data_IF_000185587660
#
_entry.id   IF_000185587660
#
_cell.length_a   1.000
_cell.length_b   1.000
_cell.length_c   1.000
_cell.angle_alpha   90.00
_cell.angle_beta   90.00
_cell.angle_gamma   90.00
#
_symmetry.space_group_name_H-M   'P 1'
#
loop_
_entity.id
_entity.type
_entity.pdbx_description
1 polymer ?
#
# COMPACT_ATOMS: atom_id res chain seq x y z
N UNK A 1 101.89 6.44 -58.98
CA UNK A 1 103.26 6.50 -58.17
C UNK A 1 103.39 8.62 -57.47
N UNK A 2 101.97 8.40 -56.77
CA UNK A 2 102.56 10.15 -55.89
C UNK A 2 102.70 9.77 -54.35
N UNK A 3 102.32 8.85 -54.05
CA UNK A 3 102.16 8.06 -52.70
C UNK A 3 103.20 8.47 -52.31
N UNK A 4 104.40 8.65 -52.44
CA UNK A 4 105.88 8.98 -51.99
C UNK A 4 106.39 10.61 -52.30
N UNK A 5 105.53 10.85 -53.14
CA UNK A 5 105.52 12.61 -53.14
C UNK A 5 105.02 13.63 -51.65
N UNK A 6 104.42 12.92 -51.10
CA UNK A 6 104.10 12.94 -49.56
C UNK A 6 104.59 13.03 -48.50
N UNK A 7 106.15 12.29 -48.73
CA UNK A 7 107.39 11.95 -47.84
C UNK A 7 108.66 13.21 -48.13
N UNK A 8 108.26 13.48 -49.01
CA UNK A 8 108.97 14.62 -50.24
C UNK A 8 109.29 16.25 -49.81
N UNK A 9 107.79 16.56 -49.58
CA UNK A 9 107.61 17.86 -49.66
C UNK A 9 107.86 18.15 -47.88
N UNK A 10 107.37 17.26 -47.24
CA UNK A 10 107.75 17.80 -46.26
C UNK A 10 109.87 17.45 -45.33
N UNK A 11 110.48 17.35 -45.90
CA UNK A 11 111.61 16.97 -45.68
C UNK A 11 112.57 18.03 -46.63
N UNK A 12 112.03 19.14 -47.45
CA UNK A 12 112.24 20.22 -48.43
C UNK A 12 112.58 21.30 -47.89
N UNK A 13 111.89 22.06 -46.90
CA UNK A 13 111.03 23.59 -46.89
C UNK A 13 111.64 23.34 -44.84
N UNK A 14 112.59 22.94 -45.14
CA UNK A 14 113.69 23.18 -43.61
C UNK A 14 115.18 23.90 -44.65
N UNK A 15 115.01 24.06 -45.39
CA UNK A 15 116.09 24.53 -46.08
C UNK A 15 115.73 25.73 -47.16
N UNK A 16 115.17 26.52 -46.88
CA UNK A 16 114.77 28.18 -47.55
C UNK A 16 114.84 29.16 -46.55
N UNK A 17 116.14 29.18 -45.96
CA UNK A 17 116.80 30.66 -45.00
C UNK A 17 116.65 31.74 -46.42
N UNK A 18 115.30 32.53 -46.13
CA UNK A 18 115.48 33.81 -47.04
C UNK A 18 115.98 34.98 -46.40
N UNK A 19 117.09 35.31 -46.69
CA UNK A 19 118.40 36.08 -46.32
C UNK A 19 117.59 37.17 -45.75
N UNK A 20 118.32 37.74 -44.40
CA UNK A 20 117.49 39.09 -44.11
C UNK A 20 118.12 40.11 -44.18
N UNK A 21 117.40 41.30 -44.73
CA UNK A 21 117.74 42.81 -44.91
C UNK A 21 118.32 43.63 -44.15
N UNK A 22 119.24 43.53 -43.86
CA UNK A 22 120.04 44.37 -42.24
C UNK A 22 119.83 45.92 -42.35
N UNK A 23 118.56 46.33 -41.83
CA UNK A 23 118.42 47.31 -40.95
C UNK A 23 119.81 48.18 -40.29
N UNK A 24 120.96 48.27 -40.42
CA UNK A 24 121.99 48.77 -39.52
C UNK A 24 121.37 50.42 -38.41
N UNK A 25 121.20 50.39 -37.49
CA UNK A 25 121.45 50.66 -35.83
C UNK A 25 122.12 50.58 -35.25
N UNK A 26 122.93 51.34 -35.17
CA UNK A 26 124.27 51.87 -34.06
C UNK A 26 125.05 50.89 -32.99
N UNK A 27 126.20 50.70 -33.46
CA UNK A 27 127.27 50.50 -32.67
C UNK A 27 127.09 50.96 -31.52
N UNK A 28 126.37 50.82 -30.59
CA UNK A 28 126.46 51.13 -28.72
C UNK A 28 125.45 50.54 -28.14
N UNK A 29 126.37 49.69 -27.06
CA UNK A 29 125.79 48.75 -26.48
C UNK A 29 125.06 49.11 -24.78
N UNK A 30 124.38 50.00 -24.61
CA UNK A 30 124.12 50.46 -23.54
C UNK A 30 122.63 51.44 -23.49
N UNK A 31 121.79 51.08 -24.28
CA UNK A 31 120.55 52.02 -23.58
C UNK A 31 119.02 51.57 -24.67
N UNK A 32 119.00 50.07 -25.30
CA UNK A 32 117.49 49.54 -26.04
C UNK A 32 117.14 48.46 -25.07
N UNK A 33 117.08 48.25 -23.61
CA UNK A 33 116.81 47.24 -23.52
C UNK A 33 115.75 47.52 -22.89
N UNK A 34 115.68 48.65 -21.65
CA UNK A 34 114.33 49.63 -20.66
C UNK A 34 113.39 49.81 -21.61
N UNK A 35 113.08 49.86 -22.98
CA UNK A 35 112.00 50.73 -23.78
C UNK A 35 110.90 50.07 -23.90
N UNK A 36 111.80 48.74 -24.85
CA UNK A 36 111.13 47.63 -25.35
C UNK A 36 110.15 46.80 -23.95
N UNK A 37 111.18 46.63 -23.23
CA UNK A 37 110.44 45.99 -21.94
C UNK A 37 109.02 46.70 -21.21
N UNK A 38 109.29 48.36 -21.14
CA UNK A 38 108.47 48.95 -20.76
C UNK A 38 107.17 49.20 -22.20
N UNK A 39 107.25 48.93 -23.22
CA UNK A 39 106.04 49.06 -23.87
C UNK A 39 105.51 47.21 -24.23
N UNK A 40 106.61 46.28 -24.11
CA UNK A 40 105.86 44.98 -23.87
C UNK A 40 105.09 44.67 -22.60
N UNK A 41 105.51 45.15 -21.33
CA UNK A 41 105.00 45.43 -20.18
C UNK A 41 103.51 46.40 -20.34
N UNK A 42 103.26 47.38 -21.05
CA UNK A 42 102.12 47.64 -21.14
C UNK A 42 100.91 47.29 -21.82
N UNK A 43 101.40 46.37 -23.38
CA UNK A 43 100.84 45.87 -24.61
C UNK A 43 99.87 44.69 -23.36
N UNK A 44 101.38 43.86 -22.59
CA UNK A 44 100.40 42.99 -21.78
C UNK A 44 99.58 43.40 -20.79
N UNK A 45 99.81 44.22 -19.93
CA UNK A 45 98.46 45.17 -18.78
C UNK A 45 97.27 45.38 -19.65
N UNK A 46 97.48 45.85 -21.10
CA UNK A 46 96.35 45.98 -21.89
C UNK A 46 95.82 44.86 -22.26
N UNK A 47 96.30 44.25 -22.99
CA UNK A 47 95.75 42.80 -22.84
C UNK A 47 95.03 41.89 -21.77
N UNK A 48 95.95 41.75 -20.21
CA UNK A 48 94.99 41.58 -19.51
C UNK A 48 93.86 42.30 -18.86
N UNK A 49 94.03 43.51 -19.53
CA UNK A 49 92.61 44.62 -18.89
C UNK A 49 91.60 43.96 -20.26
N UNK A 50 91.92 44.02 -21.22
CA UNK A 50 90.90 43.45 -22.16
C UNK A 50 90.34 42.15 -22.14
N UNK A 51 91.07 41.23 -21.52
CA UNK A 51 91.08 39.84 -21.44
C UNK A 51 90.11 40.06 -20.08
N UNK A 52 90.42 40.48 -18.94
CA UNK A 52 89.39 40.99 -17.51
C UNK A 52 87.83 41.33 -18.46
N UNK A 53 87.43 42.17 -19.40
CA UNK A 53 86.52 43.26 -19.53
C UNK A 53 85.92 42.09 -20.52
N UNK A 54 86.85 40.93 -21.18
CA UNK A 54 86.05 40.35 -21.77
C UNK A 54 85.27 39.32 -21.28
N UNK A 55 85.94 38.43 -19.76
CA UNK A 55 85.25 37.72 -19.24
C UNK A 55 84.20 38.44 -18.21
N UNK A 56 84.67 39.32 -18.00
CA UNK A 56 83.73 40.28 -17.32
C UNK A 56 81.94 40.56 -17.73
N UNK A 57 81.98 40.69 -19.60
CA UNK A 57 81.13 40.66 -20.55
C UNK A 57 80.67 39.53 -20.88
N UNK A 58 81.02 38.57 -20.71
CA UNK A 58 80.55 36.75 -21.63
C UNK A 58 79.95 36.46 -20.04
N UNK A 59 80.80 36.44 -18.76
CA UNK A 59 79.91 36.29 -17.59
C UNK A 59 78.44 36.76 -17.78
N UNK A 60 78.20 38.32 -17.76
CA UNK A 60 76.96 39.34 -17.69
C UNK A 60 76.22 38.82 -18.82
N UNK A 61 76.67 38.14 -19.89
CA UNK A 61 75.68 37.92 -20.93
C UNK A 61 75.71 36.14 -20.43
N UNK A 62 76.02 35.42 -20.13
CA UNK A 62 75.57 33.99 -20.14
C UNK A 62 74.66 34.23 -19.28
N UNK A 63 75.16 34.90 -17.82
CA UNK A 63 74.35 34.81 -16.59
C UNK A 63 72.59 35.58 -17.26
N UNK A 64 72.84 36.45 -18.24
CA UNK A 64 71.42 37.43 -18.64
C UNK A 64 70.63 36.23 -19.37
N UNK A 65 71.69 34.99 -19.96
CA UNK A 65 70.62 34.54 -20.94
C UNK A 65 70.37 33.16 -20.10
N UNK A 66 70.97 32.85 -19.02
CA UNK A 66 70.75 31.28 -18.00
C UNK A 66 69.18 32.31 -17.14
N UNK A 67 69.34 33.55 -16.73
CA UNK A 67 68.50 34.03 -15.98
C UNK A 67 67.04 34.08 -17.46
N UNK A 68 67.20 34.46 -18.42
CA UNK A 68 66.05 34.52 -19.71
C UNK A 68 65.49 33.21 -19.66
N UNK A 69 66.48 32.04 -19.92
CA UNK A 69 65.92 30.88 -19.95
C UNK A 69 65.06 30.58 -18.95
N UNK A 70 65.99 30.50 -17.40
CA UNK A 70 65.29 30.45 -15.96
C UNK A 70 63.63 30.97 -16.19
N UNK A 71 63.60 32.22 -16.41
CA UNK A 71 62.58 32.80 -16.67
C UNK A 71 61.42 32.60 -17.52
N UNK A 72 62.14 32.70 -18.69
CA UNK A 72 60.51 31.75 -19.40
C UNK A 72 60.16 30.48 -19.45
N UNK A 73 60.93 29.41 -18.96
CA UNK A 73 60.71 27.81 -18.31
C UNK A 73 59.86 28.45 -16.79
N UNK A 74 60.08 29.23 -16.02
CA UNK A 74 58.94 29.68 -14.97
C UNK A 74 57.26 30.21 -15.60
N UNK A 75 57.57 30.79 -16.33
CA UNK A 75 56.66 31.22 -17.17
C UNK A 75 55.84 30.22 -17.80
N UNK A 76 56.28 28.95 -18.55
CA UNK A 76 56.00 27.79 -18.97
C UNK A 76 55.09 26.87 -18.32
N UNK A 77 56.20 26.48 -17.25
CA UNK A 77 55.49 26.36 -15.78
C UNK A 77 54.22 27.17 -15.30
N UNK A 78 54.44 27.99 -14.89
CA UNK A 78 53.45 28.83 -14.05
C UNK A 78 51.70 28.55 -15.03
N UNK A 79 51.99 29.09 -16.40
CA UNK A 79 50.95 28.97 -17.61
C UNK A 79 50.65 27.43 -17.60
N UNK A 80 51.04 26.60 -17.72
CA UNK A 80 50.70 25.14 -17.84
C UNK A 80 50.02 24.75 -16.48
N UNK A 81 50.36 25.27 -15.23
CA UNK A 81 49.56 25.03 -13.96
C UNK A 81 48.14 25.92 -14.03
N UNK A 82 48.25 26.87 -14.46
CA UNK A 82 46.93 27.95 -14.33
C UNK A 82 45.87 26.94 -15.10
N UNK A 83 46.42 26.42 -16.38
CA UNK A 83 45.55 26.18 -18.04
C UNK A 83 45.29 24.55 -16.91
N UNK A 84 46.18 23.82 -16.14
CA UNK A 84 45.30 22.53 -15.74
C UNK A 84 44.38 22.97 -14.11
N UNK A 85 44.30 23.93 -13.82
CA UNK A 85 43.44 24.70 -12.49
C UNK A 85 42.47 25.00 -13.53
N UNK A 86 42.28 25.73 -14.75
CA UNK A 86 41.21 25.65 -15.16
C UNK A 86 41.03 25.03 -16.25
N UNK A 87 40.87 23.88 -16.28
CA UNK A 87 40.18 22.63 -16.85
C UNK A 87 39.68 21.81 -15.34
N UNK A 88 40.78 21.44 -14.65
CA UNK A 88 39.95 20.77 -13.46
C UNK A 88 38.60 21.86 -13.00
N UNK A 89 38.77 22.47 -12.88
CA UNK A 89 37.24 23.95 -12.52
C UNK A 89 36.55 23.65 -13.73
N UNK A 90 36.67 23.49 -14.77
CA UNK A 90 35.86 23.37 -15.62
C UNK A 90 34.84 22.09 -15.78
N UNK A 91 35.82 20.85 -15.30
CA UNK A 91 35.21 19.93 -14.87
C UNK A 91 34.04 19.48 -14.11
N UNK A 92 34.99 20.25 -12.64
CA UNK A 92 34.43 20.53 -11.58
C UNK A 92 33.12 21.13 -11.71
N UNK A 93 32.91 22.67 -12.11
CA UNK A 93 31.76 23.16 -12.67
C UNK A 93 30.69 22.22 -13.28
N UNK A 94 31.07 21.12 -14.08
CA UNK A 94 30.16 20.75 -15.28
C UNK A 94 29.39 19.23 -13.91
N UNK A 95 30.32 18.53 -13.35
CA UNK A 95 30.33 17.94 -12.34
C UNK A 95 29.32 18.17 -10.82
N UNK A 96 29.31 19.72 -11.08
CA UNK A 96 28.58 20.31 -9.99
C UNK A 96 27.16 20.21 -10.66
N UNK A 97 27.02 20.87 -11.86
CA UNK A 97 25.36 21.21 -12.04
C UNK A 97 24.90 19.72 -12.52
N UNK A 98 25.42 19.10 -13.18
CA UNK A 98 25.18 17.38 -13.56
C UNK A 98 24.23 16.95 -11.79
N UNK A 99 25.14 17.07 -11.13
CA UNK A 99 25.34 16.74 -9.68
C UNK A 99 23.90 17.31 -9.12
N UNK A 100 23.89 18.48 -8.88
CA UNK A 100 22.72 19.19 -8.36
C UNK A 100 21.67 19.14 -9.30
N UNK A 101 21.46 18.98 -10.34
CA UNK A 101 20.19 18.80 -11.11
C UNK A 101 19.93 16.98 -10.80
N UNK A 102 20.52 16.13 -10.98
CA UNK A 102 19.95 14.74 -10.30
C UNK A 102 19.91 14.74 -8.76
N UNK A 103 20.25 15.46 -7.93
CA UNK A 103 20.08 15.08 -6.66
C UNK A 103 18.57 15.48 -6.51
N UNK A 104 18.08 17.36 -7.30
CA UNK A 104 16.66 17.55 -7.38
C UNK A 104 15.59 16.61 -8.04
N UNK A 105 16.13 15.97 -8.85
CA UNK A 105 15.39 15.19 -9.47
C UNK A 105 15.02 13.80 -8.84
N UNK A 106 15.91 13.07 -8.09
CA UNK A 106 15.89 12.20 -7.00
C UNK A 106 14.79 12.82 -5.64
N UNK A 107 15.41 13.99 -5.36
CA UNK A 107 14.42 14.47 -4.07
C UNK A 107 13.04 14.43 -4.75
N UNK A 108 12.43 14.99 -5.95
CA UNK A 108 11.37 15.28 -6.54
C UNK A 108 11.07 13.67 -6.75
N UNK A 109 11.63 12.64 -7.31
CA UNK A 109 11.06 11.63 -8.03
C UNK A 109 10.68 10.37 -6.31
N UNK A 110 11.46 10.98 -5.00
CA UNK A 110 11.52 10.26 -4.08
C UNK A 110 9.81 10.76 -3.29
N UNK A 111 10.05 12.16 -3.23
CA UNK A 111 8.54 12.41 -3.01
C UNK A 111 7.26 12.11 -3.88
N UNK A 112 7.16 12.08 -5.20
CA UNK A 112 6.31 12.12 -5.52
C UNK A 112 5.85 10.27 -5.40
N UNK A 113 6.89 9.92 -5.60
CA UNK A 113 7.10 7.94 -5.10
C UNK A 113 6.24 7.84 -3.87
N UNK A 114 6.54 8.67 -2.86
CA UNK A 114 6.30 8.47 -1.61
C UNK A 114 4.00 9.06 -1.50
N UNK A 115 3.96 10.06 -1.92
CA UNK A 115 3.02 10.96 -2.05
C UNK A 115 1.78 9.37 -3.11
N UNK A 116 2.53 8.78 -3.95
CA UNK A 116 1.75 7.96 -5.03
C UNK A 116 1.51 6.83 -4.15
N UNK A 117 2.36 6.13 -2.83
CA UNK A 117 2.49 5.00 -2.04
C UNK A 117 1.16 5.50 -0.78
N UNK A 118 1.38 6.43 -0.61
CA UNK A 118 0.37 7.39 0.64
C UNK A 118 -1.16 7.22 -0.12
N UNK A 119 -1.15 7.81 -1.32
CA UNK A 119 -2.57 7.84 -1.80
C UNK A 119 -3.51 6.40 -2.45
N UNK A 120 -2.37 5.74 -2.68
CA UNK A 120 -2.64 3.87 -3.08
C UNK A 120 -3.14 3.48 -1.31
N UNK A 121 -2.29 3.65 -0.48
CA UNK A 121 -2.85 2.99 0.95
C UNK A 121 -4.33 3.64 0.98
N UNK A 122 -4.45 4.91 0.78
CA UNK A 122 -5.37 6.02 1.58
C UNK A 122 -6.66 5.54 0.95
N UNK A 123 -6.32 5.02 -0.71
CA UNK A 123 -7.69 4.28 -1.19
C UNK A 123 -8.54 3.02 -1.05
N UNK A 124 -7.04 2.24 -0.80
CA UNK A 124 -7.47 1.07 0.20
C UNK A 124 -8.12 0.85 1.44
N UNK A 125 -7.26 1.64 2.17
CA UNK A 125 -8.44 1.84 3.47
C UNK A 125 -9.88 2.50 3.53
N UNK A 126 -10.21 3.47 2.44
CA UNK A 126 -11.08 4.07 1.76
C UNK A 126 -12.13 3.09 1.49
N UNK A 127 -11.20 2.09 0.45
CA UNK A 127 -12.79 0.79 0.01
C UNK A 127 -12.77 -0.24 1.13
N UNK A 128 -12.03 -0.51 2.02
CA UNK A 128 -11.77 -1.31 3.25
C UNK A 128 -13.25 -0.59 4.62
N UNK A 129 -13.03 0.86 4.92
CA UNK A 129 -13.85 1.87 5.27
C UNK A 129 -15.32 1.37 4.78
N UNK A 130 -15.51 2.04 3.76
CA UNK A 130 -16.77 1.76 3.18
C UNK A 130 -17.27 0.55 2.95
N UNK A 131 -16.27 -0.56 2.56
CA UNK A 131 -16.86 -2.33 2.71
C UNK A 131 -17.58 -2.30 4.02
N UNK A 132 -16.69 -1.76 5.29
CA UNK A 132 -16.99 -2.03 6.68
C UNK A 132 -18.22 -1.30 7.17
N UNK A 133 -18.53 -0.30 6.92
CA UNK A 133 -19.44 0.42 7.05
C UNK A 133 -21.00 -0.54 6.44
N UNK A 134 -20.97 -0.50 5.36
CA UNK A 134 -21.95 -1.35 4.78
C UNK A 134 -22.56 -2.46 5.01
N UNK A 135 -21.43 -3.20 5.71
CA UNK A 135 -21.44 -4.47 6.40
C UNK A 135 -22.22 -4.28 8.22
N UNK A 136 -21.74 -3.41 8.57
CA UNK A 136 -22.17 -2.49 10.01
C UNK A 136 -23.92 -2.60 9.83
N UNK A 137 -23.97 -1.15 8.06
CA UNK A 137 -25.21 -1.20 8.69
C UNK A 137 -26.36 -2.33 8.06
N UNK A 138 -26.00 -3.01 7.31
CA UNK A 138 -27.08 -4.69 7.17
C UNK A 138 -27.08 -5.22 8.71
N UNK A 139 -26.12 -5.41 8.92
CA UNK A 139 -26.30 -6.45 10.44
C UNK A 139 -26.45 -5.41 11.42
N UNK A 140 -26.37 -3.99 11.38
CA UNK A 140 -27.20 -2.87 12.57
C UNK A 140 -28.62 -2.94 12.08
N UNK A 141 -29.41 -3.36 11.05
CA UNK A 141 -30.46 -3.41 10.63
C UNK A 141 -31.17 -5.09 10.61
N UNK A 142 -30.40 -5.56 10.71
CA UNK A 142 -30.59 -7.39 11.04
C UNK A 142 -31.17 -7.45 11.96
N UNK A 143 -29.76 -6.62 13.05
CA UNK A 143 -30.57 -6.49 14.65
C UNK A 143 -31.41 -6.02 15.02
N UNK A 144 -32.13 -4.76 14.93
CA UNK A 144 -32.98 -4.30 14.65
C UNK A 144 -34.39 -5.03 14.25
N UNK A 145 -34.57 -5.60 13.43
CA UNK A 145 -35.58 -6.50 12.50
C UNK A 145 -36.04 -7.76 14.03
N UNK A 146 -34.10 -8.05 14.25
CA UNK A 146 -35.06 -9.36 14.92
C UNK A 146 -35.05 -8.88 16.66
N UNK A 147 -34.66 -8.02 16.85
CA UNK A 147 -35.15 -7.12 17.91
C UNK A 147 -36.75 -7.16 18.45
N UNK A 148 -37.30 -6.35 16.92
CA UNK A 148 -38.61 -6.37 17.01
C UNK A 148 -39.27 -7.20 17.14
N UNK A 149 -38.98 -8.63 16.25
CA UNK A 149 -39.65 -9.45 15.94
C UNK A 149 -39.34 -10.49 17.94
N UNK A 150 -38.66 -10.35 18.07
CA UNK A 150 -37.97 -11.11 19.75
C UNK A 150 -39.22 -10.16 20.54
N UNK A 151 -39.51 -8.78 20.27
CA UNK A 151 -40.22 -8.40 20.78
C UNK A 151 -41.76 -8.47 20.70
N UNK A 152 -42.33 -8.82 19.40
CA UNK A 152 -43.45 -9.14 19.08
C UNK A 152 -43.89 -10.62 19.75
N UNK A 153 -42.84 -11.39 20.05
CA UNK A 153 -42.88 -13.04 20.27
C UNK A 153 -43.07 -12.97 21.85
N UNK A 154 -42.62 -11.91 22.54
CA UNK A 154 -42.52 -11.82 23.69
C UNK A 154 -44.06 -11.32 24.30
N UNK A 155 -44.28 -10.26 23.23
CA UNK A 155 -45.82 -9.60 24.10
C UNK A 155 -46.54 -11.17 23.79
N UNK A 156 -46.44 -11.49 22.76
CA UNK A 156 -47.93 -12.82 22.15
C UNK A 156 -47.11 -13.89 23.05
N UNK A 157 -46.24 -13.93 23.99
CA UNK A 157 -45.96 -15.26 25.01
C UNK A 157 -46.52 -14.68 26.39
N UNK A 158 -46.52 -12.97 26.54
CA UNK A 158 -47.06 -12.29 27.81
C UNK A 158 -48.46 -12.71 27.69
N UNK A 159 -49.51 -12.60 26.51
CA UNK A 159 -50.69 -12.73 26.40
C UNK A 159 -51.32 -14.38 26.33
N UNK A 160 -50.24 -15.21 26.13
CA UNK A 160 -50.55 -16.09 26.20
C UNK A 160 -50.62 -16.85 27.79
N UNK A 161 -49.69 -16.24 28.36
CA UNK A 161 -49.89 -16.63 30.02
C UNK A 161 -50.75 -15.85 30.91
N UNK A 162 -50.84 -15.02 30.43
CA UNK A 162 -52.26 -14.54 30.85
C UNK A 162 -53.66 -14.70 30.16
N UNK A 163 -54.14 -15.23 29.20
CA UNK A 163 -54.98 -16.53 28.39
C UNK A 163 -55.13 -17.25 29.30
N UNK A 164 -54.12 -18.03 30.17
CA UNK A 164 -53.82 -19.46 30.49
C UNK A 164 -54.34 -19.09 32.40
N UNK A 165 -53.76 -17.97 32.84
CA UNK A 165 -54.25 -17.59 34.28
C UNK A 165 -55.36 -17.62 34.28
N UNK A 166 -56.28 -16.53 33.21
CA UNK A 166 -57.69 -16.29 33.22
C UNK A 166 -58.73 -17.57 33.47
N UNK A 167 -60.16 -17.24 34.17
CA UNK A 167 -61.02 -18.34 34.50
C UNK A 167 -62.21 -18.25 33.66
N UNK A 168 -62.24 -17.04 33.36
CA UNK A 168 -63.86 -16.62 32.30
C UNK A 168 -63.94 -16.95 31.27
N UNK A 169 -64.44 -17.50 29.91
CA UNK A 169 -63.95 -17.39 29.21
C UNK A 169 -64.27 -16.17 27.79
N UNK A 170 -65.25 -15.32 28.57
CA UNK A 170 -65.43 -13.95 27.75
C UNK A 170 -63.71 -13.05 28.08
N UNK A 171 -63.11 -12.86 28.68
CA UNK A 171 -61.80 -12.40 29.03
C UNK A 171 -60.69 -13.44 28.48
N UNK A 172 -60.68 -14.28 28.22
CA UNK A 172 -59.80 -15.69 27.36
C UNK A 172 -59.99 -14.88 25.64
N UNK A 173 -61.48 -14.95 25.10
CA UNK A 173 -61.56 -14.46 24.22
C UNK A 173 -61.46 -12.68 23.71
N UNK A 174 -61.39 -12.20 24.45
CA UNK A 174 -60.27 -9.92 24.67
C UNK A 174 -58.85 -11.06 24.83
N UNK A 175 -58.60 -11.02 25.10
CA UNK A 175 -56.77 -11.29 24.97
C UNK A 175 -56.54 -12.42 23.94
N UNK A 176 -57.31 -13.58 23.54
CA UNK A 176 -57.07 -13.55 21.86
C UNK A 176 -57.53 -12.96 20.88
N UNK A 177 -58.23 -11.76 21.20
CA UNK A 177 -58.26 -10.77 20.30
C UNK A 177 -56.67 -10.05 19.93
N UNK A 178 -56.65 -9.85 21.69
CA UNK A 178 -54.93 -9.20 21.48
C UNK A 178 -53.95 -9.80 20.47
N UNK A 179 -54.00 -10.90 20.93
CA UNK A 179 -53.02 -11.86 19.87
C UNK A 179 -53.18 -11.68 18.72
N UNK A 180 -54.21 -11.75 18.30
CA UNK A 180 -54.51 -11.82 16.62
C UNK A 180 -54.69 -10.39 16.35
N UNK A 181 -54.20 -9.20 16.84
CA UNK A 181 -54.67 -7.86 16.39
C UNK A 181 -53.10 -8.54 16.30
N UNK A 182 -52.01 -8.61 17.05
CA UNK A 182 -50.57 -8.57 16.89
C UNK A 182 -50.05 -9.62 16.09
N UNK A 183 -50.55 -10.70 15.39
CA UNK A 183 -50.41 -11.63 14.70
C UNK A 183 -51.57 -11.65 14.50
N UNK A 184 -52.10 -11.65 13.30
CA UNK A 184 -53.54 -12.21 12.41
C UNK A 184 -53.41 -13.37 11.74
N UNK A 185 -52.44 -14.48 11.91
CA UNK A 185 -51.91 -15.31 11.09
C UNK A 185 -51.79 -16.46 12.50
N UNK A 186 -51.97 -15.95 13.68
CA UNK A 186 -51.60 -17.14 14.67
C UNK A 186 -52.75 -18.10 14.63
N UNK A 187 -52.63 -19.39 13.74
CA UNK A 187 -54.15 -20.33 14.04
C UNK A 187 -54.12 -20.99 15.10
N UNK A 188 -53.15 -21.20 16.13
CA UNK A 188 -53.54 -21.61 17.82
C UNK A 188 -54.23 -20.34 18.51
N UNK A 189 -53.85 -19.41 18.25
CA UNK A 189 -55.47 -18.49 18.92
C UNK A 189 -56.34 -18.30 18.16
N UNK A 190 -56.58 -18.70 17.35
CA UNK A 190 -58.37 -18.77 16.64
C UNK A 190 -58.43 -19.93 17.05
N UNK A 191 -57.77 -21.44 17.27
CA UNK A 191 -58.27 -22.81 17.76
C UNK A 191 -58.39 -22.51 19.29
N UNK A 192 -58.03 -22.06 20.18
CA UNK A 192 -58.23 -21.61 21.45
C UNK A 192 -58.93 -20.70 21.66
N UNK A 193 -59.56 -19.24 20.84
CA UNK A 193 -60.33 -18.80 20.55
C UNK A 193 -61.88 -19.49 20.70
N UNK A 194 -61.87 -20.41 19.56
CA UNK A 194 -62.91 -21.16 19.29
C UNK A 194 -63.54 -22.36 20.38
N UNK A 195 -62.44 -22.75 21.32
CA UNK A 195 -62.56 -23.45 22.49
C UNK A 195 -63.08 -22.18 23.58
N UNK A 196 -62.73 -21.24 23.77
CA UNK A 196 -63.33 -20.14 25.07
C UNK A 196 -64.97 -20.05 23.92
N UNK A 197 -64.97 -19.84 22.71
CA UNK A 197 -66.09 -19.71 22.63
C UNK A 197 -67.21 -20.90 22.49
N UNK A 198 -66.67 -22.13 22.64
CA UNK A 198 -67.48 -23.32 23.36
C UNK A 198 -67.34 -23.43 24.40
N UNK A 199 -66.64 -23.11 25.68
CA UNK A 199 -67.14 -22.87 27.12
C UNK A 199 -68.26 -21.78 27.52
N UNK A 200 -68.62 -20.94 26.09
CA UNK A 200 -69.52 -19.95 26.16
C UNK A 200 -70.53 -20.52 25.80
N UNK A 201 -70.78 -21.84 24.80
CA UNK A 201 -72.20 -22.18 24.87
C UNK A 201 -72.71 -21.65 23.33
N UNK A 202 -71.51 -20.76 22.60
CA UNK A 202 -72.16 -20.13 21.38
C UNK A 202 -70.78 -20.88 20.37
N UNK A 203 -72.02 -22.07 20.21
CA UNK A 203 -71.62 -23.48 19.23
C UNK A 203 -71.41 -23.17 17.55
N UNK A 204 -72.36 -22.23 17.12
CA UNK A 204 -71.93 -21.70 15.61
C UNK A 204 -70.83 -20.36 15.72
N UNK A 205 -70.86 -19.73 16.11
CA UNK A 205 -69.29 -18.85 16.24
C UNK A 205 -68.04 -19.91 16.33
N UNK A 206 -67.73 -20.66 17.58
CA UNK A 206 -66.99 -21.56 17.47
C UNK A 206 -66.53 -22.06 15.81
N UNK A 207 -67.99 -22.91 15.31
CA UNK A 207 -67.69 -23.41 14.25
C UNK A 207 -67.20 -22.23 13.36
N UNK A 208 -66.98 -21.31 12.91
CA UNK A 208 -67.08 -20.20 12.35
C UNK A 208 -65.47 -20.03 12.49
N UNK A 209 -64.71 -19.81 13.58
CA UNK A 209 -63.36 -20.02 14.15
C UNK A 209 -62.61 -20.85 13.26
N UNK A 210 -63.06 -22.49 13.44
CA UNK A 210 -62.47 -23.61 13.14
C UNK A 210 -62.56 -23.91 11.92
N UNK A 211 -63.59 -23.05 11.17
CA UNK A 211 -63.85 -22.87 9.57
C UNK A 211 -62.49 -22.20 9.13
N UNK A 212 -62.31 -21.29 9.63
CA UNK A 212 -61.38 -20.18 9.20
C UNK A 212 -59.89 -20.76 9.45
N UNK A 213 -59.61 -21.39 10.26
CA UNK A 213 -58.37 -22.05 10.96
C UNK A 213 -58.26 -23.21 9.34
N UNK A 214 -59.46 -24.09 9.07
CA UNK A 214 -59.39 -25.15 8.76
C UNK A 214 -59.20 -24.82 6.59
N UNK A 215 -59.88 -23.21 6.53
CA UNK A 215 -59.10 -22.35 5.40
C UNK A 215 -57.79 -22.54 4.56
N UNK A 216 -56.88 -22.25 6.17
CA UNK A 216 -56.03 -22.14 5.78
C UNK A 216 -54.78 -24.21 5.87
N UNK A 217 -55.14 -24.32 6.92
CA UNK A 217 -54.56 -25.94 7.35
C UNK A 217 -55.68 -26.85 7.57
N UNK A 218 -56.13 -27.37 6.34
CA UNK A 218 -56.99 -28.49 6.77
C UNK A 218 -56.98 -29.53 7.30
N UNK A 219 -55.61 -29.84 7.61
CA UNK A 219 -55.34 -31.16 8.14
C UNK A 219 -54.76 -30.30 10.39
N UNK A 220 -55.37 -29.16 10.19
CA UNK A 220 -55.47 -29.22 11.95
C UNK A 220 -55.95 -29.82 12.91
N UNK A 221 -55.36 -30.79 13.68
CA UNK A 221 -55.88 -31.77 14.57
C UNK A 221 -56.98 -31.31 15.30
N UNK A 222 -56.56 -29.87 16.11
CA UNK A 222 -57.17 -29.20 17.09
C UNK A 222 -58.03 -28.28 16.74
N UNK A 223 -57.87 -27.84 15.21
CA UNK A 223 -59.59 -27.13 14.51
C UNK A 223 -60.54 -27.92 14.44
N UNK A 224 -59.74 -29.43 13.82
CA UNK A 224 -60.74 -31.07 13.66
C UNK A 224 -61.55 -31.31 14.88
N UNK A 225 -60.77 -31.28 15.62
CA UNK A 225 -61.24 -31.87 16.88
C UNK A 225 -62.46 -30.88 17.67
N UNK A 226 -62.20 -29.08 17.55
CA UNK A 226 -62.86 -28.25 18.39
C UNK A 226 -64.17 -27.79 17.19
N UNK A 227 -64.13 -27.96 16.18
CA UNK A 227 -65.21 -28.28 15.14
C UNK A 227 -66.11 -29.58 15.78
N UNK A 228 -65.44 -30.64 15.65
CA UNK A 228 -66.39 -31.67 15.94
C UNK A 228 -67.16 -31.65 17.15
N UNK A 229 -66.83 -31.06 18.45
CA UNK A 229 -67.10 -31.08 19.54
C UNK A 229 -68.17 -29.72 19.63
N UNK A 230 -68.04 -28.86 18.52
CA UNK A 230 -69.56 -27.60 18.31
C UNK A 230 -70.59 -28.64 17.48
N UNK A 231 -69.93 -29.76 16.83
CA UNK A 231 -70.87 -30.68 15.57
C UNK A 231 -71.74 -31.45 16.75
N UNK A 232 -71.31 -31.87 17.73
CA UNK A 232 -71.79 -32.96 18.77
C UNK A 232 -72.67 -32.36 19.25
N UNK A 233 -72.37 -31.39 19.98
CA UNK A 233 -73.51 -29.94 20.77
C UNK A 233 -74.43 -29.32 19.72
N UNK A 234 -74.23 -29.61 18.47
CA UNK A 234 -75.60 -29.23 17.83
C UNK A 234 -76.29 -29.60 17.23
N UNK A 235 -75.69 -31.21 17.70
CA UNK A 235 -76.66 -32.60 17.26
C UNK A 235 -76.45 -33.38 15.73
N UNK A 236 -75.31 -32.60 14.77
CA UNK A 236 -74.74 -32.95 13.52
C UNK A 236 -73.99 -34.10 13.89
N UNK A 237 -74.30 -35.01 13.86
CA UNK A 237 -73.37 -36.08 14.20
C UNK A 237 -72.53 -37.12 13.17
N UNK A 238 -73.46 -37.00 12.28
CA UNK A 238 -72.38 -37.40 11.04
C UNK A 238 -71.34 -36.39 10.69
N UNK A 239 -71.32 -35.27 11.19
CA UNK A 239 -70.11 -34.51 10.90
C UNK A 239 -69.03 -34.20 11.98
N UNK A 240 -69.70 -34.47 13.15
CA UNK A 240 -68.72 -34.58 14.04
C UNK A 240 -67.72 -36.22 13.86
N UNK A 241 -68.37 -36.73 13.96
CA UNK A 241 -67.98 -38.36 13.32
C UNK A 241 -66.83 -38.39 12.38
N UNK A 242 -67.06 -37.62 11.06
CA UNK A 242 -65.96 -37.38 9.92
C UNK A 242 -65.19 -36.24 10.18
N UNK A 243 -65.07 -35.23 11.34
CA UNK A 243 -63.84 -34.19 11.71
C UNK A 243 -63.11 -35.02 12.52
N UNK A 244 -63.55 -36.10 13.61
CA UNK A 244 -62.96 -36.44 14.45
C UNK A 244 -61.91 -37.34 13.65
N UNK A 245 -63.06 -38.47 12.97
CA UNK A 245 -61.79 -38.97 12.17
C UNK A 245 -60.56 -38.65 11.57
N UNK A 246 -60.80 -37.48 11.01
CA UNK A 246 -59.78 -36.93 10.19
C UNK A 246 -58.54 -35.84 11.30
N UNK A 247 -59.46 -35.46 12.25
CA UNK A 247 -59.06 -35.16 13.67
C UNK A 247 -57.85 -35.90 14.25
N UNK A 248 -57.99 -37.46 14.44
CA UNK A 248 -57.60 -38.53 14.35
C UNK A 248 -56.41 -38.93 14.15
N UNK A 249 -56.82 -39.24 12.07
CA UNK A 249 -55.69 -39.45 11.83
C UNK A 249 -54.40 -38.31 11.31
N UNK A 250 -54.85 -37.34 11.43
CA UNK A 250 -53.52 -36.15 11.54
C UNK A 250 -52.74 -36.45 12.88
N UNK A 251 -53.45 -36.18 13.90
CA UNK A 251 -52.86 -36.46 15.17
C UNK A 251 -53.04 -37.62 16.22
N UNK A 252 -52.58 -38.83 16.40
CA UNK A 252 -52.97 -40.10 17.12
C UNK A 252 -53.15 -39.66 18.85
N UNK A 253 -52.35 -38.35 19.14
CA UNK A 253 -52.61 -37.91 20.57
C UNK A 253 -54.39 -37.44 20.49
N UNK A 254 -54.91 -36.92 19.86
CA UNK A 254 -56.07 -36.44 19.58
C UNK A 254 -57.35 -37.70 20.28
N UNK A 255 -56.94 -39.08 19.92
CA UNK A 255 -57.68 -40.34 20.22
C UNK A 255 -57.86 -40.22 21.62
N UNK A 256 -56.83 -39.76 22.73
CA UNK A 256 -56.49 -40.00 23.85
C UNK A 256 -57.57 -39.27 24.37
N UNK A 257 -57.58 -37.69 24.11
CA UNK A 257 -58.63 -36.75 24.63
C UNK A 257 -59.87 -36.85 23.97
N UNK A 258 -60.21 -37.45 22.77
CA UNK A 258 -61.97 -37.71 22.51
C UNK A 258 -62.17 -38.72 24.03
N UNK A 259 -61.83 -39.64 24.39
CA UNK A 259 -62.04 -40.44 25.80
C UNK A 259 -62.34 -39.85 27.12
N UNK A 260 -61.46 -38.54 26.98
CA UNK A 260 -62.08 -37.57 28.32
C UNK A 260 -62.69 -36.63 28.18
N UNK A 261 -63.08 -35.89 26.95
CA UNK A 261 -63.93 -34.78 26.40
C UNK A 261 -65.34 -35.33 26.80
N UNK A 262 -66.54 -34.31 27.77
CA UNK A 262 -67.83 -34.99 27.93
C UNK A 262 -68.56 -34.51 26.77
N UNK A 263 -67.85 -33.52 25.11
CA UNK A 263 -69.00 -33.05 24.60
C UNK A 263 -69.34 -34.03 23.30
N UNK A 264 -68.71 -35.34 23.50
CA UNK A 264 -69.05 -36.09 22.45
C UNK A 264 -69.99 -37.42 23.67
N UNK A 265 -70.82 -37.35 24.66
CA UNK A 265 -71.72 -38.14 25.05
C UNK A 265 -72.53 -38.18 24.44
N UNK A 266 -73.20 -36.84 23.76
CA UNK A 266 -74.47 -37.20 22.82
C UNK A 266 -73.56 -38.46 21.54
N UNK A 267 -72.55 -38.32 21.33
CA UNK A 267 -72.40 -39.65 20.11
C UNK A 267 -71.90 -41.39 20.67
N UNK A 268 -71.50 -41.19 22.22
CA UNK A 268 -71.67 -42.44 22.44
C UNK A 268 -72.38 -43.36 22.41
N UNK A 269 -72.63 -45.04 21.90
CA UNK A 269 -73.54 -45.93 21.16
C UNK A 269 -73.45 -45.76 20.32
N UNK A 270 -73.35 -44.56 18.88
CA UNK A 270 -73.37 -44.94 17.79
C UNK A 270 -72.12 -45.89 17.13
N UNK A 271 -72.11 -46.99 16.34
CA UNK A 271 -71.32 -47.78 16.13
C UNK A 271 -70.04 -47.22 15.28
N UNK A 272 -70.59 -45.76 14.71
CA UNK A 272 -69.58 -45.05 13.82
C UNK A 272 -68.39 -44.73 14.81
N UNK A 273 -69.02 -44.38 15.90
CA UNK A 273 -68.13 -43.39 16.95
C UNK A 273 -67.44 -45.04 17.85
N UNK A 274 -67.85 -45.57 17.68
CA UNK A 274 -67.44 -46.63 18.60
C UNK A 274 -65.97 -47.37 18.14
N UNK A 275 -66.58 -47.26 17.00
CA UNK A 275 -65.35 -47.91 15.49
C UNK A 275 -64.10 -47.23 15.12
N UNK A 276 -64.47 -46.22 15.57
CA UNK A 276 -63.51 -44.90 15.79
C UNK A 276 -62.39 -44.80 16.86
N UNK A 277 -62.72 -45.20 17.67
CA UNK A 277 -61.83 -45.94 19.33
C UNK A 277 -61.25 -46.83 19.31
N UNK A 278 -61.93 -48.15 18.61
CA UNK A 278 -61.37 -49.13 18.91
C UNK A 278 -59.98 -49.75 17.13
N UNK A 279 -60.41 -48.63 15.87
CA UNK A 279 -58.77 -48.66 15.41
C UNK A 279 -57.49 -47.78 15.95
#
# INVERSE_FOLDING_TARGET
MYRHLFLLLITLFTSLSLQAEEVTYSEQEYLDRPLMERYILDELKSLRTEQQDLERRMTIQITDRELAVADKSLNYSNTTVTYFFYVIAAVASLIALIGWQSLREMKQNTKEMADKQLNKIAEDYEKKFVALERDLKRKTRIITENNREIEIINEVHNLWLRAQSVQTPEQKMDIYDEILKVRPGDLEALTYKADAAMEMREFHWALNLCNRVLEVDDQNAHALFQRACAYAQLGAEVQAIDDLQRSIEASTSMRELVLEEPDFDPLRGLERFETLLEE
#
